data_IF_005858960009
#
_entry.id   IF_005858960009
#
_cell.length_a   1.000
_cell.length_b   1.000
_cell.length_c   1.000
_cell.angle_alpha   90.00
_cell.angle_beta   90.00
_cell.angle_gamma   90.00
#
_symmetry.space_group_name_H-M   'P 1'
#
loop_
_entity.id
_entity.type
_entity.pdbx_description
1 polymer ?
#
# COMPACT_ATOMS: atom_id res chain seq x y z
N UNK A 1 2.92 21.11 -6.67
CA UNK A 1 1.91 20.66 -7.62
C UNK A 1 2.79 19.69 -8.48
N UNK A 2 2.74 18.96 -8.72
CA UNK A 2 3.35 18.15 -10.38
C UNK A 2 2.90 18.31 -11.18
N UNK A 3 3.59 18.45 -12.05
CA UNK A 3 4.11 18.95 -13.84
C UNK A 3 2.67 19.16 -14.38
N UNK A 4 1.82 20.51 -14.56
CA UNK A 4 1.41 20.92 -15.67
C UNK A 4 1.77 20.38 -17.05
N UNK A 5 0.64 19.32 -16.72
CA UNK A 5 0.85 18.70 -18.56
C UNK A 5 0.25 19.62 -19.22
N UNK A 6 1.47 20.21 -20.36
CA UNK A 6 1.20 21.24 -21.62
C UNK A 6 -0.01 20.37 -22.79
N UNK A 7 -0.22 19.44 -22.50
CA UNK A 7 -1.48 18.51 -23.75
C UNK A 7 -2.83 18.67 -22.78
N UNK A 8 -3.69 19.22 -23.22
CA UNK A 8 -5.23 18.94 -22.97
C UNK A 8 -5.38 17.57 -22.37
N UNK A 9 -6.82 17.42 -22.36
CA UNK A 9 -7.23 16.13 -21.64
C UNK A 9 -7.33 14.66 -22.87
N UNK A 10 -6.74 14.73 -24.01
CA UNK A 10 -6.56 14.01 -25.12
C UNK A 10 -5.36 14.26 -24.83
N UNK A 11 -4.49 13.21 -24.83
CA UNK A 11 -2.90 12.74 -24.06
C UNK A 11 -2.56 12.49 -25.83
N UNK A 12 -2.81 11.49 -26.24
CA UNK A 12 -2.85 10.72 -27.78
C UNK A 12 -4.17 10.33 -28.13
N UNK A 13 -4.01 10.68 -29.75
CA UNK A 13 -4.96 9.28 -30.67
C UNK A 13 -4.16 9.40 -31.86
N UNK A 14 -4.08 7.95 -32.33
CA UNK A 14 -3.34 7.39 -33.59
C UNK A 14 -4.06 6.45 -33.87
N UNK A 15 -3.86 6.27 -35.06
CA UNK A 15 -4.05 5.32 -36.26
C UNK A 15 -3.09 4.53 -36.27
N UNK A 16 -3.36 2.59 -36.47
CA UNK A 16 -2.56 2.39 -37.02
C UNK A 16 -2.67 1.11 -37.77
N UNK A 17 -2.35 0.61 -38.56
CA UNK A 17 -2.34 -0.17 -39.72
C UNK A 17 -1.08 -1.50 -39.89
N UNK A 18 -1.27 -2.85 -39.66
CA UNK A 18 -0.09 -3.56 -40.45
C UNK A 18 1.23 -3.82 -39.20
N UNK A 19 1.04 -2.94 -37.64
CA UNK A 19 1.86 -3.04 -37.00
C UNK A 19 2.69 -1.65 -37.17
N UNK A 20 2.11 -1.01 -37.61
CA UNK A 20 2.94 0.77 -37.80
C UNK A 20 1.71 1.77 -37.59
N UNK A 21 2.29 2.99 -36.88
CA UNK A 21 1.10 4.36 -36.78
C UNK A 21 1.28 4.98 -38.28
N UNK A 22 -0.14 5.19 -38.49
CA UNK A 22 -0.60 5.59 -39.91
C UNK A 22 -0.10 7.15 -39.37
N UNK A 23 -0.41 7.91 -38.27
CA UNK A 23 -0.50 9.37 -38.08
C UNK A 23 -1.52 9.67 -36.98
N UNK A 24 -1.62 10.99 -36.56
CA UNK A 24 -2.96 11.10 -35.48
C UNK A 24 -4.12 11.22 -36.29
N UNK A 25 -5.05 11.24 -35.56
CA UNK A 25 -6.45 11.28 -35.79
C UNK A 25 -7.04 11.96 -34.63
N UNK A 26 -8.08 13.38 -35.49
CA UNK A 26 -8.86 13.66 -34.66
C UNK A 26 -10.12 12.58 -34.24
N UNK A 27 -10.56 13.42 -32.97
CA UNK A 27 -11.74 12.56 -32.58
C UNK A 27 -13.06 12.55 -33.14
N UNK A 28 -12.82 13.52 -34.26
CA UNK A 28 -14.40 13.85 -35.24
C UNK A 28 -14.07 13.17 -36.24
N UNK A 29 -12.54 12.34 -36.76
CA UNK A 29 -12.25 11.60 -37.80
C UNK A 29 -12.26 10.33 -37.11
N UNK A 30 -12.67 9.69 -35.97
CA UNK A 30 -12.18 8.52 -35.54
C UNK A 30 -13.07 7.17 -36.65
N UNK A 31 -13.80 7.59 -36.56
CA UNK A 31 -15.42 6.59 -37.08
C UNK A 31 -14.98 6.21 -38.69
N UNK A 32 -14.79 7.66 -39.18
CA UNK A 32 -14.23 7.27 -40.94
C UNK A 32 -12.56 6.09 -40.96
N UNK A 33 -11.38 6.55 -39.97
CA UNK A 33 -10.58 5.71 -40.08
C UNK A 33 -11.02 4.29 -39.58
N UNK A 34 -11.84 3.91 -38.57
CA UNK A 34 -12.42 2.46 -38.18
C UNK A 34 -13.20 2.16 -39.47
N UNK A 35 -13.46 2.70 -40.69
CA UNK A 35 -14.45 2.08 -41.62
C UNK A 35 -13.65 0.67 -42.38
N UNK A 36 -12.08 1.10 -41.81
CA UNK A 36 -11.39 0.20 -43.02
C UNK A 36 -11.32 -0.66 -41.90
N UNK A 37 -10.98 -1.86 -42.50
CA UNK A 37 -11.22 -3.44 -41.51
C UNK A 37 -9.71 -3.95 -41.04
N UNK A 38 -8.50 -3.09 -41.60
CA UNK A 38 -6.74 -3.66 -41.90
C UNK A 38 -6.57 -2.24 -40.46
N UNK A 39 -7.24 -1.66 -39.69
CA UNK A 39 -7.23 -0.14 -38.87
C UNK A 39 -7.44 -0.59 -37.23
N UNK A 40 -6.59 -0.51 -36.81
CA UNK A 40 -7.40 0.25 -35.43
C UNK A 40 -6.42 1.51 -34.91
N UNK A 41 -7.23 2.26 -33.92
CA UNK A 41 -7.14 3.32 -33.38
C UNK A 41 -7.17 3.29 -31.68
N UNK A 42 -5.57 3.87 -31.18
CA UNK A 42 -5.70 3.87 -29.62
C UNK A 42 -5.53 5.28 -29.49
N UNK A 43 -6.41 5.33 -28.24
CA UNK A 43 -6.67 7.04 -27.83
C UNK A 43 -6.30 6.74 -26.19
N UNK A 44 -5.85 7.74 -25.98
CA UNK A 44 -5.07 7.84 -24.61
C UNK A 44 -5.63 9.12 -23.84
N UNK A 45 -6.45 9.49 -22.82
CA UNK A 45 -7.46 10.26 -21.97
C UNK A 45 -6.70 10.61 -20.63
N UNK A 46 -6.40 11.43 -20.25
CA UNK A 46 -6.21 11.84 -19.24
C UNK A 46 -7.06 13.10 -18.33
N UNK A 47 -7.47 12.48 -17.09
CA UNK A 47 -9.41 13.40 -16.47
C UNK A 47 -9.84 14.23 -17.79
N UNK A 48 -10.29 13.37 -17.97
CA UNK A 48 -11.67 13.71 -19.23
C UNK A 48 -12.69 14.11 -18.71
N UNK A 49 -13.10 15.33 -19.25
CA UNK A 49 -14.52 16.20 -18.61
C UNK A 49 -15.83 15.00 -19.30
N UNK A 50 -17.25 14.92 -18.97
CA UNK A 50 -18.08 14.22 -19.18
C UNK A 50 -18.52 14.48 -20.82
N UNK A 51 -18.33 15.59 -21.45
CA UNK A 51 -18.47 16.03 -22.77
C UNK A 51 -17.51 15.62 -23.78
N UNK A 52 -16.46 15.11 -23.15
CA UNK A 52 -15.17 14.71 -24.18
C UNK A 52 -15.36 12.94 -24.17
N UNK A 53 -15.69 12.55 -22.69
CA UNK A 53 -16.47 11.13 -22.21
C UNK A 53 -17.35 10.74 -23.39
N UNK A 54 -17.97 11.94 -23.71
CA UNK A 54 -19.76 11.17 -24.28
C UNK A 54 -19.20 11.41 -25.78
N UNK A 55 -18.22 12.48 -26.50
CA UNK A 55 -18.01 12.20 -27.76
C UNK A 55 -17.10 10.89 -28.30
N UNK A 56 -16.29 10.73 -27.46
CA UNK A 56 -15.75 9.46 -27.43
C UNK A 56 -15.98 8.23 -27.44
N UNK A 57 -17.14 8.31 -26.87
CA UNK A 57 -18.66 7.15 -26.52
C UNK A 57 -19.49 7.08 -27.19
N UNK A 58 -19.45 8.04 -28.45
CA UNK A 58 -20.30 8.06 -29.47
C UNK A 58 -19.19 7.67 -30.79
N UNK A 59 -18.18 8.02 -31.06
CA UNK A 59 -17.17 7.18 -32.03
C UNK A 59 -17.25 6.08 -31.86
N UNK A 60 -16.67 5.40 -30.84
CA UNK A 60 -16.76 4.17 -30.57
C UNK A 60 -18.09 3.67 -29.92
N UNK A 61 -18.85 3.68 -29.97
CA UNK A 61 -20.08 3.34 -29.60
C UNK A 61 -20.00 2.27 -28.14
N UNK A 62 -19.16 2.96 -27.46
CA UNK A 62 -18.98 2.32 -26.18
C UNK A 62 -20.37 2.58 -25.46
N UNK A 63 -21.04 1.22 -24.05
CA UNK A 63 -21.89 1.27 -23.65
C UNK A 63 -22.03 1.96 -22.18
N UNK A 64 -22.98 2.46 -21.84
CA UNK A 64 -23.40 3.65 -20.99
C UNK A 64 -22.92 3.99 -19.63
N UNK A 65 -23.08 2.32 -19.26
CA UNK A 65 -22.73 2.02 -17.77
C UNK A 65 -21.11 1.99 -17.91
N UNK A 66 -20.12 1.50 -18.93
CA UNK A 66 -18.77 1.20 -18.90
C UNK A 66 -18.50 2.87 -18.78
N UNK A 67 -18.75 4.15 -19.41
CA UNK A 67 -18.93 5.81 -19.75
C UNK A 67 -18.83 5.61 -18.06
N UNK A 68 -20.28 5.66 -17.70
CA UNK A 68 -20.32 6.08 -16.21
C UNK A 68 -19.06 5.48 -14.95
N UNK A 69 -18.65 4.27 -15.06
CA UNK A 69 -17.62 3.83 -14.25
C UNK A 69 -16.49 4.53 -14.49
N UNK A 70 -15.96 4.79 -15.61
CA UNK A 70 -15.06 5.59 -16.50
C UNK A 70 -14.98 7.24 -15.91
N UNK A 71 -16.68 7.93 -15.76
CA UNK A 71 -16.21 9.38 -15.29
C UNK A 71 -16.43 9.47 -13.50
N UNK A 72 -17.06 8.77 -12.95
CA UNK A 72 -17.01 8.53 -11.39
C UNK A 72 -15.36 7.61 -11.23
N UNK A 73 -14.86 7.08 -11.45
CA UNK A 73 -13.66 6.82 -11.37
C UNK A 73 -13.82 6.37 -9.55
N UNK A 74 -12.69 5.82 -8.89
CA UNK A 74 -12.78 4.79 -7.91
C UNK A 74 -13.41 3.55 -7.96
N UNK A 75 -13.21 3.22 -8.71
CA UNK A 75 -13.88 1.81 -9.50
C UNK A 75 -12.57 0.37 -8.69
N UNK A 76 -13.31 -1.03 -8.32
CA UNK A 76 -12.34 -1.99 -8.44
C UNK A 76 -11.97 -2.08 -9.42
N UNK A 77 -10.87 -2.86 -9.12
CA UNK A 77 -10.17 -3.24 -10.72
C UNK A 77 -11.23 -4.34 -10.86
N UNK A 78 -11.58 -4.55 -12.48
CA UNK A 78 -12.35 -5.71 -13.16
C UNK A 78 -12.22 -5.67 -13.92
N UNK A 79 -12.99 -6.96 -14.67
CA UNK A 79 -12.79 -6.89 -16.02
C UNK A 79 -14.53 -7.42 -16.52
N UNK A 80 -15.64 -6.83 -17.50
CA UNK A 80 -16.77 -7.14 -17.95
C UNK A 80 -16.52 -6.98 -19.59
N UNK A 81 -17.82 -7.66 -19.95
CA UNK A 81 -17.30 -7.99 -21.49
C UNK A 81 -19.28 -7.08 -21.65
N UNK A 82 -19.14 -6.41 -22.81
CA UNK A 82 -20.18 -5.18 -23.44
C UNK A 82 -20.06 -5.36 -24.88
N UNK A 83 -21.00 -6.58 -25.23
CA UNK A 83 -21.03 -7.31 -27.06
C UNK A 83 -19.68 -7.84 -27.13
N UNK A 84 -19.63 -6.31 -28.14
CA UNK A 84 -18.01 -6.95 -29.01
C UNK A 84 -16.95 -6.66 -27.83
N UNK A 85 -17.02 -5.70 -27.10
CA UNK A 85 -15.73 -4.71 -26.27
C UNK A 85 -15.70 -5.16 -24.84
N UNK A 86 -14.48 -5.25 -23.96
CA UNK A 86 -14.38 -5.30 -23.14
C UNK A 86 -13.81 -4.13 -22.26
N UNK A 87 -14.32 -3.88 -20.87
CA UNK A 87 -14.21 -2.87 -19.90
C UNK A 87 -13.27 -3.19 -18.72
N UNK A 88 -12.10 -2.76 -18.53
CA UNK A 88 -11.18 -3.22 -17.52
C UNK A 88 -10.39 -1.99 -16.70
N UNK A 89 -11.04 -1.60 -15.92
CA UNK A 89 -10.45 -1.17 -14.77
C UNK A 89 -9.14 -1.75 -13.98
N UNK A 90 -8.36 -0.49 -13.79
CA UNK A 90 -6.65 -1.27 -13.20
C UNK A 90 -6.74 0.23 -11.92
N UNK A 91 -6.84 -0.55 -10.76
CA UNK A 91 -6.00 0.59 -9.94
C UNK A 91 -4.47 0.32 -10.28
N UNK A 92 -3.75 2.08 -10.40
CA UNK A 92 -2.29 2.29 -10.60
C UNK A 92 -1.84 2.66 -9.03
N UNK A 93 -0.50 2.67 -8.75
CA UNK A 93 0.26 3.17 -8.27
C UNK A 93 1.40 3.12 -8.36
N UNK A 94 2.01 5.31 -7.78
CA UNK A 94 2.97 5.44 -7.80
C UNK A 94 3.55 6.03 -6.58
N UNK A 95 4.82 5.92 -6.51
CA UNK A 95 6.24 6.22 -5.22
C UNK A 95 5.87 8.11 -5.56
N UNK A 96 5.38 8.89 -4.80
CA UNK A 96 5.55 10.71 -4.17
C UNK A 96 6.53 10.65 -3.90
N UNK A 97 7.50 10.70 -4.73
CA UNK A 97 9.02 11.38 -4.46
C UNK A 97 9.11 11.93 -3.05
N UNK A 98 8.39 13.22 -3.34
CA UNK A 98 8.09 14.36 -2.50
C UNK A 98 7.64 13.94 -1.08
N UNK A 99 6.61 13.46 -0.99
CA UNK A 99 5.74 13.30 0.15
C UNK A 99 6.01 11.98 1.03
N UNK A 100 7.29 10.86 -0.01
CA UNK A 100 7.70 9.11 0.50
C UNK A 100 5.96 8.72 0.96
N UNK A 101 5.26 8.93 -0.08
CA UNK A 101 3.88 8.03 -0.02
C UNK A 101 3.59 7.94 -1.38
N UNK A 102 2.78 6.74 -0.75
CA UNK A 102 1.92 5.69 -2.11
C UNK A 102 1.10 6.36 -2.88
N UNK A 103 0.46 7.40 -4.18
CA UNK A 103 -0.09 7.97 -4.37
C UNK A 103 -1.02 6.83 -5.70
N UNK A 104 -1.85 6.69 -5.24
CA UNK A 104 -2.56 5.68 -5.85
C UNK A 104 -3.64 6.19 -7.34
N UNK A 105 -3.82 5.46 -8.45
CA UNK A 105 -4.76 6.28 -9.23
C UNK A 105 -5.49 5.14 -9.96
N UNK A 106 -6.14 5.39 -11.00
CA UNK A 106 -7.14 4.41 -11.79
C UNK A 106 -6.60 4.65 -13.37
N UNK A 107 -6.67 3.65 -14.22
CA UNK A 107 -6.87 3.27 -15.51
C UNK A 107 -7.90 2.78 -16.07
N UNK A 108 -8.98 3.21 -17.10
CA UNK A 108 -10.05 1.86 -17.50
C UNK A 108 -9.94 1.83 -18.94
N UNK A 109 -9.64 0.73 -19.68
CA UNK A 109 -9.60 0.51 -20.61
C UNK A 109 -10.42 -0.48 -21.46
N UNK A 110 -11.19 0.38 -22.44
CA UNK A 110 -12.30 -0.50 -23.75
C UNK A 110 -11.82 -0.45 -24.36
N UNK A 111 -11.55 -1.89 -24.89
CA UNK A 111 -10.84 -2.60 -26.26
C UNK A 111 -12.19 -3.13 -26.72
N UNK A 112 -12.17 -3.20 -28.04
CA UNK A 112 -12.79 -3.30 -29.09
C UNK A 112 -12.28 -4.04 -29.74
N UNK A 113 -12.30 -4.48 -30.82
CA UNK A 113 -11.55 -5.59 -32.02
C UNK A 113 -10.57 -4.49 -32.85
N UNK A 114 -11.08 -2.97 -32.81
CA UNK A 114 -10.54 -2.20 -33.67
C UNK A 114 -9.90 -0.98 -33.05
N UNK A 115 -10.26 -0.95 -31.72
CA UNK A 115 -9.65 0.15 -30.84
C UNK A 115 -9.26 -0.11 -29.54
N UNK A 116 -8.18 0.97 -28.64
CA UNK A 116 -8.16 0.90 -27.69
C UNK A 116 -8.48 1.89 -27.02
N UNK A 117 -9.10 2.58 -25.79
CA UNK A 117 -9.39 3.92 -25.07
C UNK A 117 -9.08 3.38 -23.93
N UNK A 118 -7.88 4.69 -23.42
CA UNK A 118 -7.52 4.50 -22.18
C UNK A 118 -7.50 6.07 -21.58
N UNK A 119 -8.38 5.36 -20.43
CA UNK A 119 -8.55 6.89 -19.73
C UNK A 119 -7.98 6.46 -18.75
N UNK A 120 -7.60 7.83 -17.87
CA UNK A 120 -6.54 7.86 -16.59
C UNK A 120 -7.15 8.49 -15.77
N UNK A 121 -7.11 8.72 -14.43
CA UNK A 121 -7.10 9.01 -13.31
C UNK A 121 -6.66 9.14 -12.06
N UNK A 122 -6.34 10.32 -11.70
CA UNK A 122 -5.29 10.43 -10.58
C UNK A 122 -4.12 10.13 -10.62
N UNK A 123 -2.72 9.48 -10.06
CA UNK A 123 -1.77 9.06 -9.76
C UNK A 123 -1.86 8.16 -11.00
N UNK A 124 -1.35 8.50 -12.18
CA UNK A 124 -1.11 7.43 -13.37
C UNK A 124 -0.37 7.81 -13.90
N UNK A 125 0.64 7.04 -13.99
CA UNK A 125 2.03 7.76 -15.08
C UNK A 125 1.40 7.67 -16.84
N UNK A 126 2.09 8.60 -17.65
CA UNK A 126 2.27 8.63 -18.92
C UNK A 126 2.20 6.72 -19.42
N UNK A 127 1.62 6.64 -20.52
CA UNK A 127 1.65 5.77 -21.25
C UNK A 127 2.66 5.86 -22.86
N UNK A 128 3.19 7.16 -22.62
CA UNK A 128 3.69 7.46 -23.93
C UNK A 128 5.30 5.93 -24.11
N UNK A 129 5.75 6.24 -23.00
CA UNK A 129 6.57 5.16 -23.25
C UNK A 129 6.52 3.53 -23.31
N UNK A 130 4.89 3.18 -23.23
CA UNK A 130 4.17 1.97 -24.04
C UNK A 130 3.93 2.09 -24.89
N UNK A 131 3.71 2.93 -25.16
CA UNK A 131 3.16 3.34 -27.03
C UNK A 131 4.54 3.52 -27.68
N UNK A 132 5.32 4.16 -27.20
CA UNK A 132 6.85 4.22 -27.95
C UNK A 132 7.51 2.55 -28.00
N UNK A 133 7.48 1.76 -26.76
CA UNK A 133 7.72 0.47 -27.19
C UNK A 133 7.08 -0.57 -27.99
N UNK A 134 5.90 -0.10 -28.02
CA UNK A 134 4.82 -1.27 -28.79
C UNK A 134 5.25 -0.76 -30.55
N UNK A 135 5.25 0.55 -30.97
CA UNK A 135 5.57 1.09 -32.19
C UNK A 135 7.11 0.62 -32.51
N UNK A 136 8.09 0.53 -31.59
CA UNK A 136 9.47 0.08 -32.05
C UNK A 136 9.26 -1.53 -32.15
N UNK A 137 7.90 -2.61 -32.26
CA UNK A 137 7.98 -3.74 -32.14
C UNK A 137 6.81 -4.19 -33.14
N UNK A 138 6.81 -4.02 -34.79
CA UNK A 138 5.90 -3.58 -35.51
C UNK A 138 5.13 -5.10 -35.45
N UNK A 139 5.87 -6.39 -35.20
CA UNK A 139 5.16 -7.75 -35.60
C UNK A 139 4.07 -7.79 -34.53
N UNK A 140 4.37 -7.52 -33.33
CA UNK A 140 3.93 -7.40 -31.95
C UNK A 140 2.56 -6.58 -31.87
N UNK A 141 2.52 -5.21 -32.52
CA UNK A 141 1.65 -4.20 -32.50
C UNK A 141 0.58 -4.74 -33.62
N UNK A 142 1.08 -5.73 -34.78
CA UNK A 142 0.22 -6.17 -36.02
C UNK A 142 -0.50 -7.16 -35.33
N UNK A 143 -0.80 -7.18 -34.18
CA UNK A 143 -1.72 -8.58 -33.24
C UNK A 143 -2.60 -7.16 -32.92
N UNK A 144 -2.75 -5.88 -33.26
CA UNK A 144 -3.72 -5.22 -32.71
C UNK A 144 -3.78 -4.62 -31.41
N UNK A 145 -5.81 -4.70 -31.14
CA UNK A 145 -6.02 -3.96 -29.42
C UNK A 145 -5.40 -5.01 -28.37
N UNK A 146 -5.03 -6.24 -28.44
CA UNK A 146 -5.21 -7.16 -27.55
C UNK A 146 -3.60 -6.97 -27.36
N UNK A 147 -2.55 -7.06 -28.40
CA UNK A 147 -1.34 -6.48 -27.83
C UNK A 147 -0.90 -5.26 -27.28
N UNK A 148 -1.93 -4.30 -27.44
CA UNK A 148 -1.48 -2.76 -26.79
C UNK A 148 -2.61 -3.28 -24.97
N UNK A 149 -3.45 -3.51 -25.20
CA UNK A 149 -4.07 -4.20 -23.35
C UNK A 149 -3.13 -4.63 -22.85
N UNK A 150 -2.45 -5.94 -23.55
CA UNK A 150 -1.19 -6.94 -22.98
C UNK A 150 -0.09 -5.59 -22.31
N UNK A 151 0.50 -4.81 -22.90
CA UNK A 151 1.53 -3.65 -22.81
C UNK A 151 1.72 -3.02 -22.07
N UNK A 152 -0.25 -2.20 -21.75
CA UNK A 152 -0.70 -1.45 -20.56
C UNK A 152 -0.79 -1.82 -19.35
N UNK A 153 -1.37 -3.55 -19.76
CA UNK A 153 -1.41 -4.03 -18.14
C UNK A 153 0.00 -4.26 -17.27
N UNK A 154 1.02 -5.19 -18.44
CA UNK A 154 2.06 -5.24 -18.27
C UNK A 154 3.27 -3.96 -16.86
N UNK A 155 3.02 -3.05 -18.02
CA UNK A 155 3.49 -1.65 -17.43
C UNK A 155 3.04 -1.69 -15.86
N UNK A 156 1.20 -1.75 -15.87
CA UNK A 156 0.85 -0.91 -14.55
C UNK A 156 1.01 -2.35 -13.66
N UNK A 157 1.74 -3.45 -13.86
CA UNK A 157 1.47 -4.13 -12.84
C UNK A 157 3.02 -4.50 -12.55
N UNK A 158 4.63 -4.15 -13.78
CA UNK A 158 5.49 -3.98 -13.32
C UNK A 158 5.71 -2.70 -12.45
N UNK A 159 5.10 -1.47 -12.01
CA UNK A 159 4.94 0.05 -11.33
C UNK A 159 4.77 -0.96 -9.83
N UNK A 160 3.97 -1.95 -9.36
CA UNK A 160 4.48 -2.21 -8.04
C UNK A 160 5.52 -2.96 -7.56
N UNK A 161 6.06 -3.68 -8.66
CA UNK A 161 7.44 -3.77 -7.92
C UNK A 161 8.35 -3.03 -6.82
N UNK A 162 9.17 -1.79 -7.51
CA UNK A 162 9.42 -1.33 -6.71
C UNK A 162 8.49 -0.10 -5.72
N UNK A 163 7.51 -0.27 -5.97
CA UNK A 163 6.20 0.19 -4.62
C UNK A 163 6.58 -1.00 -3.32
N UNK A 164 6.56 -2.07 -3.23
CA UNK A 164 6.53 -3.33 -2.69
C UNK A 164 8.33 -3.63 -2.47
N UNK A 165 8.89 -3.38 -3.11
CA UNK A 165 10.12 -3.16 -2.67
C UNK A 165 10.69 -2.42 -1.37
N UNK A 166 10.03 -1.24 -1.67
CA UNK A 166 10.51 0.14 -0.72
C UNK A 166 9.40 -0.06 0.57
N UNK A 167 8.54 -0.72 0.42
CA UNK A 167 7.68 -1.46 1.65
C UNK A 167 8.33 -2.32 2.26
N UNK A 168 9.32 -3.18 2.04
CA UNK A 168 10.55 -3.76 2.67
C UNK A 168 11.03 -3.50 2.99
N UNK A 169 12.17 -2.75 2.44
CA UNK A 169 12.74 -1.96 3.70
C UNK A 169 12.67 -0.88 4.26
N UNK A 170 11.09 -0.32 4.72
CA UNK A 170 10.78 0.41 5.33
C UNK A 170 10.26 -0.69 6.57
N UNK A 171 9.84 -2.19 6.39
CA UNK A 171 9.42 -2.95 7.10
C UNK A 171 10.80 -3.28 8.02
N UNK A 172 11.83 -3.43 7.04
CA UNK A 172 13.17 -4.23 7.86
C UNK A 172 14.00 -3.08 8.76
N UNK A 173 13.39 -1.47 8.45
CA UNK A 173 14.28 -0.47 9.46
C UNK A 173 12.91 -0.16 10.21
N UNK A 174 11.57 -0.76 10.17
CA UNK A 174 10.50 -0.76 11.42
C UNK A 174 11.10 -1.98 12.37
N UNK A 175 11.28 -3.33 11.78
CA UNK A 175 11.95 -4.29 12.72
C UNK A 175 13.14 -4.09 13.81
N UNK A 176 13.63 -3.20 12.98
CA UNK A 176 15.36 -2.97 13.64
C UNK A 176 15.12 -1.86 14.81
N UNK A 177 14.20 -0.84 14.85
CA UNK A 177 13.78 0.23 15.37
C UNK A 177 12.97 -0.73 16.75
N UNK A 178 12.16 -1.40 15.94
CA UNK A 178 11.36 -2.34 17.35
C UNK A 178 12.58 -3.09 18.25
N UNK A 179 13.71 -3.60 17.66
CA UNK A 179 14.45 -4.48 18.50
C UNK A 179 15.38 -3.85 19.12
N UNK A 180 15.56 -2.00 18.88
CA UNK A 180 16.79 -1.21 19.24
C UNK A 180 15.89 -0.69 20.55
N UNK A 181 17.11 0.05 21.15
CA UNK A 181 16.49 0.75 22.31
C UNK A 181 15.56 1.76 22.33
N UNK A 182 15.03 2.56 21.15
CA UNK A 182 14.13 3.63 20.99
C UNK A 182 13.22 3.23 20.50
N UNK A 183 12.26 2.16 21.19
CA UNK A 183 10.79 1.87 21.16
C UNK A 183 9.97 3.21 21.50
N UNK A 184 9.97 3.79 20.46
CA UNK A 184 9.20 4.80 20.03
C UNK A 184 7.62 5.37 19.93
N UNK A 185 6.54 6.09 20.11
CA UNK A 185 5.53 6.65 20.14
C UNK A 185 5.56 6.33 18.20
N UNK A 186 6.38 6.99 17.91
CA UNK A 186 6.35 7.03 16.52
C UNK A 186 6.02 5.49 15.70
N UNK A 187 6.89 4.56 16.17
CA UNK A 187 6.92 3.38 15.78
C UNK A 187 5.40 2.58 15.67
N UNK A 188 4.66 2.97 16.40
CA UNK A 188 2.90 2.30 16.13
C UNK A 188 2.17 3.13 14.95
N UNK A 189 2.50 4.46 15.17
CA UNK A 189 2.03 5.34 13.84
C UNK A 189 2.95 4.46 12.37
N UNK A 190 3.85 4.27 12.14
CA UNK A 190 4.56 3.64 11.81
C UNK A 190 4.14 2.40 10.63
N UNK A 191 3.81 1.51 11.94
CA UNK A 191 3.34 0.21 11.56
C UNK A 191 2.07 0.18 11.55
N UNK A 192 1.24 1.33 11.57
CA UNK A 192 -0.21 1.58 11.07
C UNK A 192 -0.05 2.24 9.38
N UNK A 193 1.00 3.36 9.07
CA UNK A 193 0.49 3.63 7.92
C UNK A 193 1.25 2.61 6.52
N UNK A 194 2.56 1.78 7.63
CA UNK A 194 2.92 0.42 6.18
C UNK A 194 1.32 -0.79 6.13
N UNK A 195 0.81 -0.92 7.17
CA UNK A 195 -0.53 -1.36 7.33
C UNK A 195 -1.23 -1.14 6.34
N UNK A 196 -1.70 0.03 6.05
CA UNK A 196 -2.23 0.30 4.94
C UNK A 196 -2.05 0.72 3.88
N UNK A 197 -1.00 1.21 3.62
CA UNK A 197 0.00 1.35 2.29
C UNK A 197 -0.39 -0.24 1.47
N UNK A 198 0.24 -1.49 2.41
CA UNK A 198 -0.02 -3.30 2.04
C UNK A 198 -1.44 -3.23 1.97
N UNK A 199 -2.53 -3.11 2.37
CA UNK A 199 -3.51 -2.94 1.81
C UNK A 199 -4.39 -2.72 1.00
N UNK A 200 -4.14 -1.20 0.72
CA UNK A 200 -4.19 -0.22 -0.42
C UNK A 200 -3.32 -1.42 -1.80
N UNK A 201 -2.31 -1.71 -1.74
CA UNK A 201 -1.96 -2.28 -2.75
C UNK A 201 -2.42 -3.78 -2.77
N UNK A 202 -2.93 -4.43 -1.68
CA UNK A 202 -3.45 -5.46 -1.69
C UNK A 202 -5.24 -5.68 -2.98
N UNK A 203 -5.15 -4.64 -2.41
CA UNK A 203 -6.88 -4.21 -3.46
C UNK A 203 -6.21 -3.81 -5.01
N UNK A 204 -5.53 -3.54 -5.24
CA UNK A 204 -5.35 -3.36 -6.70
C UNK A 204 -4.80 -4.16 -6.95
N UNK A 205 -4.04 -5.05 -6.62
CA UNK A 205 -2.91 -5.95 -7.34
C UNK A 205 -3.78 -7.86 -6.95
N UNK A 206 -4.59 -7.99 -6.00
CA UNK A 206 -5.31 -9.51 -6.12
C UNK A 206 -6.01 -9.41 -6.82
N UNK A 207 -7.49 -8.41 -7.30
CA UNK A 207 -8.30 -8.73 -8.63
C UNK A 207 -7.78 -9.00 -9.75
N UNK A 208 -6.10 -8.15 -10.31
CA UNK A 208 -5.36 -8.64 -11.36
C UNK A 208 -5.28 -9.97 -11.85
N UNK A 209 -4.66 -11.33 -10.78
CA UNK A 209 -4.89 -12.11 -11.00
C UNK A 209 -6.08 -13.04 -11.50
N UNK A 210 -7.34 -12.63 -11.30
CA UNK A 210 -8.82 -12.84 -11.49
C UNK A 210 -8.84 -12.45 -13.17
N UNK A 211 -8.42 -11.18 -13.33
CA UNK A 211 -9.05 -10.30 -14.54
C UNK A 211 -7.49 -10.83 -15.38
N UNK A 212 -5.99 -11.22 -15.90
CA UNK A 212 -5.23 -11.83 -16.60
C UNK A 212 -5.80 -13.29 -16.47
N UNK A 213 -6.10 -14.15 -15.82
CA UNK A 213 -7.02 -15.58 -15.63
C UNK A 213 -8.29 -15.76 -16.88
N UNK A 214 -9.08 -14.75 -16.44
CA UNK A 214 -10.29 -14.41 -17.23
C UNK A 214 -9.74 -13.97 -18.81
N UNK A 215 -8.23 -13.30 -19.35
CA UNK A 215 -7.96 -12.95 -20.48
C UNK A 215 -7.36 -14.19 -21.20
N UNK A 216 -7.04 -14.98 -20.39
CA UNK A 216 -5.86 -16.35 -20.76
C UNK A 216 -7.16 -17.40 -21.41
N UNK A 217 -8.08 -16.69 -21.11
CA UNK A 217 -9.16 -18.01 -21.57
C UNK A 217 -9.66 -17.86 -23.33
N UNK A 218 -9.83 -19.13 -23.62
CA UNK A 218 -10.52 -19.10 -24.95
C UNK A 218 -11.86 -18.35 -25.19
N UNK A 219 -12.96 -17.92 -24.75
CA UNK A 219 -14.11 -17.42 -24.40
C UNK A 219 -14.26 -15.84 -24.70
N UNK A 220 -13.16 -15.66 -24.97
CA UNK A 220 -12.70 -13.64 -25.12
C UNK A 220 -12.39 -14.01 -26.70
N UNK A 221 -12.93 -13.78 -27.53
CA UNK A 221 -13.06 -13.59 -28.95
C UNK A 221 -12.16 -12.44 -29.00
N UNK A 222 -12.39 -11.47 -28.61
CA UNK A 222 -11.37 -10.45 -28.93
C UNK A 222 -10.04 -10.34 -28.40
N UNK A 223 -9.46 -11.11 -27.70
CA UNK A 223 -7.84 -11.71 -27.37
C UNK A 223 -8.04 -12.42 -28.53
N UNK A 224 -7.21 -12.30 -29.42
CA UNK A 224 -6.14 -13.56 -30.30
C UNK A 224 -5.53 -14.18 -29.72
N UNK A 225 -5.53 -16.02 -30.15
CA UNK A 225 -4.99 -16.59 -29.46
C UNK A 225 -2.93 -16.68 -29.36
N UNK A 226 -2.53 -16.19 -29.81
CA UNK A 226 -1.47 -15.74 -30.21
C UNK A 226 -0.89 -14.39 -29.47
N UNK A 227 -1.71 -13.74 -28.76
CA UNK A 227 -2.00 -12.69 -28.11
C UNK A 227 -1.38 -13.47 -26.60
N UNK A 228 -2.28 -14.39 -26.38
CA UNK A 228 -3.02 -14.93 -24.89
C UNK A 228 -1.22 -15.63 -23.68
N UNK A 229 -0.52 -16.01 -24.64
CA UNK A 229 0.46 -16.65 -23.95
C UNK A 229 1.10 -15.09 -23.23
N UNK A 230 1.48 -13.65 -23.78
CA UNK A 230 1.66 -12.36 -23.19
C UNK A 230 0.81 -12.47 -21.35
N UNK A 231 -0.78 -12.35 -21.62
CA UNK A 231 -1.24 -12.13 -20.51
C UNK A 231 -0.70 -13.23 -19.22
N UNK A 232 -0.18 -14.57 -19.33
CA UNK A 232 0.43 -15.59 -18.62
C UNK A 232 1.93 -14.49 -18.09
N UNK A 233 2.62 -14.13 -18.45
CA UNK A 233 3.73 -13.09 -17.91
C UNK A 233 2.54 -12.42 -17.15
N UNK A 234 2.26 -11.42 -17.39
CA UNK A 234 1.39 -10.39 -16.49
C UNK A 234 0.77 -10.80 -15.14
N UNK A 235 0.38 -12.31 -15.53
CA UNK A 235 -0.49 -12.78 -14.26
C UNK A 235 0.59 -13.78 -13.43
N UNK A 236 1.81 -13.76 -14.19
CA UNK A 236 3.28 -14.44 -13.40
C UNK A 236 3.53 -13.47 -12.32
N UNK A 237 4.04 -11.61 -12.88
CA UNK A 237 4.71 -10.87 -12.00
C UNK A 237 2.81 -10.65 -10.70
N UNK A 238 1.62 -10.44 -11.60
CA UNK A 238 0.61 -10.14 -10.20
C UNK A 238 0.96 -11.01 -9.55
N UNK A 239 0.56 -12.37 -9.73
CA UNK A 239 0.98 -13.52 -8.54
C UNK A 239 1.86 -13.29 -7.67
N UNK A 240 3.23 -12.94 -8.13
CA UNK A 240 4.39 -12.61 -7.61
C UNK A 240 4.56 -11.11 -6.49
N UNK A 241 3.76 -10.28 -7.06
CA UNK A 241 3.80 -9.32 -6.52
C UNK A 241 2.24 -9.57 -4.90
N UNK A 242 1.53 -10.31 -5.72
CA UNK A 242 0.30 -10.42 -4.40
C UNK A 242 1.00 -11.14 -3.66
N UNK A 243 1.50 -12.57 -3.70
CA UNK A 243 2.53 -12.73 -2.64
C UNK A 243 3.50 -12.32 -1.47
N UNK A 244 4.37 -11.67 -2.41
CA UNK A 244 5.33 -10.48 -1.73
C UNK A 244 4.66 -9.68 -1.20
N UNK A 245 3.64 -9.03 -1.37
CA UNK A 245 2.26 -8.52 -0.31
C UNK A 245 2.15 -9.14 0.75
N UNK A 246 1.37 -10.25 0.93
CA UNK A 246 0.88 -11.56 1.66
C UNK A 246 2.06 -11.18 2.77
N UNK A 247 3.27 -11.87 2.26
CA UNK A 247 4.82 -11.99 3.09
C UNK A 247 4.79 -10.90 3.93
N UNK A 248 4.84 -9.71 3.12
CA UNK A 248 5.15 -8.29 4.25
C UNK A 248 4.08 -8.19 5.32
N UNK A 249 2.77 -8.46 5.16
CA UNK A 249 1.77 -8.14 5.95
C UNK A 249 1.76 -9.20 7.05
N UNK A 250 2.17 -10.35 6.73
CA UNK A 250 2.42 -11.35 7.71
C UNK A 250 3.52 -11.21 8.52
N UNK A 251 4.56 -10.50 8.03
CA UNK A 251 5.94 -9.90 8.88
C UNK A 251 5.50 -9.03 9.83
N UNK A 252 4.55 -8.12 9.07
CA UNK A 252 4.11 -6.94 10.18
C UNK A 252 3.11 -7.16 10.99
N UNK A 253 2.33 -8.37 10.76
CA UNK A 253 1.33 -8.70 11.80
C UNK A 253 2.55 -8.90 13.51
N UNK A 254 3.30 -9.64 13.11
CA UNK A 254 4.75 -10.26 13.93
C UNK A 254 5.71 -9.38 14.50
N UNK A 255 5.41 -8.37 13.70
CA UNK A 255 6.63 -6.96 14.33
C UNK A 255 5.59 -6.40 15.24
N UNK A 256 4.44 -6.24 14.83
CA UNK A 256 3.52 -5.68 15.83
C UNK A 256 2.90 -6.62 16.92
N UNK A 257 2.91 -8.11 17.65
CA UNK A 257 2.62 -8.77 18.57
C UNK A 257 4.03 -8.67 19.12
N UNK A 258 5.02 -8.64 18.55
CA UNK A 258 6.33 -8.08 19.16
C UNK A 258 6.88 -6.98 19.82
N UNK A 259 6.32 -5.57 19.18
CA UNK A 259 6.23 -4.47 19.52
C UNK A 259 5.46 -4.56 20.81
N UNK A 260 4.22 -4.48 21.05
CA UNK A 260 3.56 -4.86 21.91
C UNK A 260 3.87 -6.03 23.41
N UNK A 261 4.44 -7.29 23.05
CA UNK A 261 4.80 -7.55 23.65
C UNK A 261 6.32 -7.25 24.92
N UNK A 262 7.33 -6.38 23.78
CA UNK A 262 8.17 -5.65 24.39
C UNK A 262 8.12 -4.12 24.98
N UNK A 263 6.94 -3.77 24.60
CA UNK A 263 6.25 -2.40 25.86
C UNK A 263 5.69 -3.03 27.10
N UNK A 264 5.10 -4.69 26.70
CA UNK A 264 4.21 -4.73 28.14
C UNK A 264 5.77 -5.27 29.12
N UNK A 265 6.41 -6.08 28.66
CA UNK A 265 8.33 -6.05 29.41
C UNK A 265 8.35 -4.66 30.11
N UNK A 266 8.62 -3.78 29.24
CA UNK A 266 9.22 -2.40 29.68
C UNK A 266 8.48 -1.81 30.92
N UNK A 267 7.12 -1.98 30.93
CA UNK A 267 5.93 -1.51 31.25
C UNK A 267 6.00 -2.43 33.03
N UNK A 268 6.06 -3.76 33.03
CA UNK A 268 6.51 -4.66 34.19
C UNK A 268 7.72 -4.39 34.70
N UNK A 269 8.56 -4.24 34.05
CA UNK A 269 9.95 -3.60 34.43
C UNK A 269 9.92 -2.43 35.38
N UNK A 270 9.55 -1.07 35.09
CA UNK A 270 9.04 0.17 35.81
C UNK A 270 8.05 -0.53 36.54
N UNK A 271 7.23 -1.13 36.54
CA UNK A 271 6.13 -1.55 37.67
C UNK A 271 6.97 -1.73 38.71
N UNK A 272 7.97 -2.83 38.57
CA UNK A 272 8.74 -3.54 39.72
C UNK A 272 10.01 -2.55 40.20
N UNK A 273 10.34 -1.82 39.67
CA UNK A 273 11.18 -0.43 39.83
C UNK A 273 10.28 0.34 41.10
N UNK A 274 8.90 0.78 40.55
CA UNK A 274 8.54 1.95 41.39
C UNK A 274 7.95 1.28 42.36
N UNK A 275 7.34 -0.26 42.43
CA UNK A 275 7.30 -1.45 43.62
C UNK A 275 7.89 -1.33 44.63
N UNK A 276 9.47 -1.70 44.12
CA UNK A 276 10.39 -2.20 45.17
C UNK A 276 10.86 -0.82 45.47
N UNK A 277 10.75 0.50 45.44
CA UNK A 277 11.14 1.38 45.95
C UNK A 277 10.32 2.13 47.12
N UNK A 278 8.86 1.61 46.74
CA UNK A 278 7.71 1.97 47.46
C UNK A 278 7.89 1.07 48.56
N UNK A 279 8.00 -0.44 48.39
CA UNK A 279 8.20 -1.24 49.48
C UNK A 279 9.49 -0.77 50.92
N UNK A 280 10.39 -0.43 50.14
CA UNK A 280 11.31 0.35 50.78
C UNK A 280 11.52 1.52 51.82
N UNK A 281 10.27 1.99 51.19
CA UNK A 281 10.22 3.92 52.11
C UNK A 281 9.09 3.40 52.96
N UNK A 282 7.98 2.59 52.39
CA UNK A 282 6.93 2.06 53.21
C UNK A 282 7.74 2.02 55.13
N UNK A 283 8.45 1.06 55.03
CA UNK A 283 9.22 0.42 56.47
C UNK A 283 9.20 1.40 56.98
N UNK A 284 10.40 2.40 56.45
CA UNK A 284 10.82 3.81 57.74
C UNK A 284 8.94 4.81 58.21
N UNK A 285 8.26 5.03 57.13
CA UNK A 285 7.08 5.50 57.44
C UNK A 285 5.94 4.83 58.44
N UNK A 286 6.10 3.55 58.09
CA UNK A 286 5.40 2.72 59.15
C UNK A 286 5.67 2.67 60.74
N UNK A 287 7.26 2.55 60.67
CA UNK A 287 7.93 2.89 61.58
C UNK A 287 7.72 3.92 62.17
N UNK A 288 8.01 5.36 62.00
CA UNK A 288 7.43 6.66 62.29
C UNK A 288 6.07 7.06 62.60
N UNK A 289 5.67 6.16 61.94
CA UNK A 289 3.66 6.83 61.70
C UNK A 289 3.43 5.82 63.44
N UNK A 290 3.90 4.69 63.64
CA UNK A 290 3.61 4.10 65.02
C UNK A 290 4.75 4.89 66.15
N UNK A 291 5.89 5.13 66.25
CA UNK A 291 6.17 6.23 67.04
C UNK A 291 5.75 7.47 67.36
N UNK A 292 4.50 8.19 66.10
CA UNK A 292 3.72 9.56 66.24
C UNK A 292 2.47 9.40 66.53
N UNK A 293 2.41 7.81 67.02
CA UNK A 293 1.33 7.74 68.22
C UNK A 293 1.04 8.12 69.36
N UNK A 294 0.08 8.75 70.07
CA UNK A 294 -0.17 9.27 71.18
C UNK A 294 -0.36 8.17 72.40
N UNK A 295 0.31 7.50 72.54
CA UNK A 295 -0.10 6.65 73.28
C UNK A 295 0.45 7.10 74.93
N UNK A 296 0.34 6.83 76.05
CA UNK A 296 0.72 7.25 77.36
C UNK A 296 1.63 6.92 77.53
N UNK A 297 1.78 5.14 77.01
CA UNK A 297 2.79 4.31 77.87
C UNK A 297 3.56 3.71 76.28
N UNK A 298 4.74 4.25 76.25
CA UNK A 298 5.79 3.86 75.13
C UNK A 298 6.63 3.83 75.79
N UNK A 299 7.18 2.19 76.46
CA UNK A 299 8.70 2.01 77.51
C UNK A 299 10.17 2.20 76.43
N UNK A 300 10.13 2.33 75.08
CA UNK A 300 11.23 2.61 74.12
C UNK A 300 11.22 4.09 74.14
N UNK A 301 10.73 4.80 74.47
CA UNK A 301 11.13 6.07 74.67
C UNK A 301 11.26 6.96 75.86
N UNK A 302 11.87 5.87 76.84
CA UNK A 302 12.72 6.20 78.35
C UNK A 302 13.79 5.87 77.85
N UNK A 303 13.71 4.90 76.61
CA UNK A 303 15.14 4.38 76.82
C UNK A 303 16.55 4.94 75.92
N UNK A 304 17.53 5.26 76.59
CA UNK A 304 18.48 5.96 76.05
C UNK A 304 19.05 5.69 74.71
N UNK A 305 19.42 4.58 74.40
CA UNK A 305 19.12 4.14 73.20
C UNK A 305 18.60 3.60 72.32
N UNK A 306 17.13 3.70 72.58
CA UNK A 306 15.48 3.53 71.94
C UNK A 306 15.82 3.95 70.63
N UNK A 307 15.98 5.79 70.33
CA UNK A 307 16.13 6.05 69.05
C UNK A 307 17.15 5.74 68.23
N UNK A 308 18.65 5.77 68.31
CA UNK A 308 19.77 4.88 67.76
C UNK A 308 19.28 3.21 67.33
N UNK A 309 18.53 2.65 68.15
CA UNK A 309 18.63 1.45 67.90
C UNK A 309 17.30 1.04 67.20
N UNK A 310 16.23 1.52 66.61
CA UNK A 310 15.36 2.38 65.79
C UNK A 310 16.04 2.38 64.16
N UNK A 311 16.33 3.56 64.61
CA UNK A 311 16.85 3.68 63.45
C UNK A 311 17.90 2.68 62.80
N UNK A 312 18.76 2.14 63.56
CA UNK A 312 19.81 1.29 62.94
C UNK A 312 19.06 0.13 62.99
N UNK A 313 18.42 -0.32 63.49
CA UNK A 313 17.05 -1.36 62.65
C UNK A 313 16.18 -1.27 61.61
N UNK A 314 15.87 0.25 61.49
CA UNK A 314 15.25 0.82 60.10
C UNK A 314 15.98 0.79 58.94
N UNK A 315 17.39 0.97 59.53
CA UNK A 315 18.74 0.93 58.06
C UNK A 315 19.21 -0.47 57.72
N UNK A 316 18.60 -1.24 58.51
CA UNK A 316 19.23 -2.81 58.13
C UNK A 316 17.97 -3.25 57.75
N UNK A 317 16.80 -3.07 57.87
CA UNK A 317 15.89 -3.69 57.22
C UNK A 317 15.59 -3.30 56.04
N UNK A 318 15.95 -2.16 55.70
CA UNK A 318 16.01 -1.03 54.40
C UNK A 318 16.77 -1.91 53.64
N UNK A 319 18.47 -1.76 54.21
CA UNK A 319 19.34 -2.58 53.36
C UNK A 319 19.34 -3.73 52.86
N UNK A 320 18.44 -4.80 53.64
CA UNK A 320 18.49 -6.38 53.74
C UNK A 320 17.38 -6.24 52.22
N UNK A 321 16.24 -5.14 52.44
CA UNK A 321 14.91 -5.34 51.23
C UNK A 321 15.63 -4.88 49.71
N UNK A 322 16.51 -3.56 49.98
CA UNK A 322 17.28 -3.01 49.13
C UNK A 322 18.08 -4.45 48.28
N UNK A 323 19.21 -4.92 49.37
CA UNK A 323 19.86 -5.87 48.53
C UNK A 323 18.98 -7.47 47.73
N UNK A 324 18.03 -7.49 48.88
CA UNK A 324 17.05 -8.79 47.92
C UNK A 324 16.68 -8.14 46.82
N UNK A 325 15.61 -7.21 46.71
CA UNK A 325 15.47 -6.46 45.43
C UNK A 325 16.71 -6.18 44.28
N UNK A 326 17.70 -5.64 44.75
CA UNK A 326 18.90 -5.85 43.99
C UNK A 326 19.31 -6.93 42.79
N UNK A 327 19.11 -8.02 43.88
CA UNK A 327 19.88 -9.54 43.52
C UNK A 327 18.37 -10.18 42.69
N UNK A 328 17.58 -9.75 42.63
CA UNK A 328 15.83 -10.26 42.14
C UNK A 328 15.79 -9.72 41.06
N UNK A 329 16.75 -8.40 40.38
CA UNK A 329 16.76 -7.95 39.21
C UNK A 329 15.09 -6.96 39.36
N UNK A 330 14.47 -6.36 40.29
CA UNK A 330 13.74 -5.10 40.88
C UNK A 330 13.97 -3.83 40.66
N UNK A 331 15.20 -3.92 40.76
CA UNK A 331 16.30 -2.94 41.00
C UNK A 331 17.75 -2.76 40.41
#
# INVERSE_FOLDING_TARGET
>A
MPGSNAHGPVVACAAYAHGARIGNVEIEDISDVLTHDDRFVWIGLYEPDEALLKQVQGEFGLHDLAIEDAHVAHQRPKLERYGDSLFIALRTAQTDRQQRRIAFGETHLFVGTRYVVSVRHGASLSYADVRARCEATPELLSKGPGFVLHAIMDFVVDQYFPIVDALEDDLDALEADIFGDDASRDTTVRIYNLKRDLLEIKRGVSPLVDICNRLMRSDLDLIPDDARPYFRDVYDHAIRVNEKVDGLRELLGTALEANLTLTTIAQNEATKRITGWAAIFAIPTMIAGVYGMNFEFMPELQWRWGYPTVMGVTAVLCGALYYRFKRSGWL
#
